data_IF_775738283875
#
_entry.id   IF_775738283875
#
_cell.length_a   1.000
_cell.length_b   1.000
_cell.length_c   1.000
_cell.angle_alpha   90.00
_cell.angle_beta   90.00
_cell.angle_gamma   90.00
#
_symmetry.space_group_name_H-M   'P 1'
#
loop_
_entity.id
_entity.type
_entity.pdbx_description
1 polymer ?
#
# COMPACT_ATOMS: atom_id res chain seq x y z
N UNK A 1 -4.22 -10.06 -2.31
CA UNK A 1 -3.35 -9.16 -2.01
C UNK A 1 -4.09 -7.70 -1.15
N UNK A 2 -4.64 -6.92 -1.42
CA UNK A 2 -5.05 -5.91 -1.01
C UNK A 2 -6.19 -6.38 -0.03
N UNK A 3 -7.33 -7.80 -0.22
CA UNK A 3 -8.06 -7.71 1.08
C UNK A 3 -7.08 -8.35 2.13
N UNK A 4 -5.94 -9.26 1.79
CA UNK A 4 -5.24 -9.83 2.97
C UNK A 4 -4.73 -9.42 3.52
N UNK A 5 -3.81 -8.10 3.17
CA UNK A 5 -3.26 -6.45 3.85
C UNK A 5 -4.10 -6.03 4.87
N UNK A 6 -5.12 -5.66 4.03
CA UNK A 6 -6.53 -4.93 4.64
C UNK A 6 -6.90 -6.22 5.82
N UNK A 7 -7.39 -7.24 5.81
CA UNK A 7 -7.62 -8.08 6.93
C UNK A 7 -6.10 -8.26 7.94
N UNK A 8 -5.05 -8.13 7.22
CA UNK A 8 -3.81 -8.67 8.34
C UNK A 8 -4.19 -7.62 9.22
N UNK A 9 -4.16 -6.26 8.74
CA UNK A 9 -3.81 -5.07 9.65
C UNK A 9 -4.92 -4.52 10.54
N UNK A 10 -5.99 -5.00 10.10
CA UNK A 10 -7.44 -5.44 11.01
C UNK A 10 -7.17 -6.20 11.90
N UNK A 11 -6.87 -7.15 11.88
CA UNK A 11 -6.20 -8.19 13.04
C UNK A 11 -5.35 -8.26 13.44
N UNK A 12 -4.88 -7.32 13.19
CA UNK A 12 -3.20 -6.41 13.63
C UNK A 12 -3.13 -5.55 14.07
N UNK A 13 -4.18 -4.80 14.92
CA UNK A 13 -3.96 -3.15 14.70
C UNK A 13 -2.58 -2.82 15.41
N UNK A 14 -1.30 -3.22 15.86
CA UNK A 14 -0.35 -2.41 16.01
C UNK A 14 0.41 -1.81 14.77
N UNK A 15 -0.02 -2.78 13.27
CA UNK A 15 0.61 -2.47 12.11
C UNK A 15 -0.36 -1.29 11.53
N UNK A 16 -1.44 -0.73 12.29
CA UNK A 16 -2.25 0.25 12.30
C UNK A 16 -1.79 1.69 12.30
N UNK A 17 -0.56 1.63 13.44
CA UNK A 17 -0.07 2.58 13.62
C UNK A 17 1.05 3.31 12.93
N UNK A 18 1.25 4.92 13.31
CA UNK A 18 2.59 5.27 12.95
C UNK A 18 3.11 6.46 13.71
N UNK A 19 4.59 6.52 13.30
CA UNK A 19 4.82 7.51 14.61
C UNK A 19 5.41 8.99 13.03
N UNK A 20 5.02 9.92 14.32
CA UNK A 20 4.83 11.71 13.43
C UNK A 20 5.37 12.45 14.90
N UNK A 21 6.04 13.66 14.65
CA UNK A 21 6.71 14.31 15.98
C UNK A 21 7.14 13.49 16.76
N UNK A 22 7.97 12.53 16.58
CA UNK A 22 8.46 11.32 17.91
C UNK A 22 7.16 11.19 18.65
N UNK A 23 5.96 10.89 18.06
CA UNK A 23 4.85 10.18 19.10
C UNK A 23 4.59 9.53 18.25
N UNK A 24 4.12 8.05 18.82
CA UNK A 24 3.59 6.89 17.90
C UNK A 24 1.71 7.34 18.12
N UNK A 25 1.10 7.00 16.96
CA UNK A 25 -0.55 7.76 16.70
C UNK A 25 -1.19 6.09 16.16
N UNK A 26 -2.41 5.39 16.69
CA UNK A 26 -2.97 4.44 16.26
C UNK A 26 -3.70 5.89 15.16
N UNK A 27 -3.88 4.78 13.94
CA UNK A 27 -5.06 5.35 13.11
C UNK A 27 -6.16 4.66 13.03
N UNK A 28 -7.15 5.99 13.02
CA UNK A 28 -8.79 6.06 13.28
C UNK A 28 -9.76 4.68 11.59
N UNK A 29 -8.71 4.69 10.75
CA UNK A 29 -9.30 3.89 9.78
C UNK A 29 -8.25 2.82 8.96
N UNK A 30 -8.33 1.52 8.05
CA UNK A 30 -7.52 0.96 7.54
C UNK A 30 -8.19 0.99 6.58
N UNK A 31 -7.02 1.36 5.57
CA UNK A 31 -6.97 1.74 4.29
C UNK A 31 -5.75 1.65 3.60
N UNK A 32 -6.35 1.18 1.90
CA UNK A 32 -4.74 0.73 0.99
C UNK A 32 -4.64 1.60 0.38
N UNK A 33 -3.43 1.75 -0.38
CA UNK A 33 -3.50 2.67 -1.57
C UNK A 33 -2.39 1.91 -2.48
N UNK A 34 -2.35 1.91 -3.58
CA UNK A 34 -1.63 1.48 -4.60
C UNK A 34 -1.90 2.63 -6.01
N UNK A 35 -1.28 2.48 -6.99
CA UNK A 35 -0.53 2.77 -8.14
C UNK A 35 -1.11 2.27 -8.98
N UNK A 36 -2.41 2.79 -10.11
CA UNK A 36 -2.58 2.10 -11.87
C UNK A 36 -2.08 2.82 -12.83
N UNK A 37 -1.25 1.63 -13.38
CA UNK A 37 -0.63 2.52 -14.80
C UNK A 37 -1.97 2.39 -15.58
N UNK A 38 -2.51 3.67 -16.42
CA UNK A 38 -3.49 3.63 -17.23
C UNK A 38 -3.61 3.24 -18.46
N UNK A 39 -2.20 3.17 -18.98
CA UNK A 39 -1.37 2.65 -20.73
C UNK A 39 -0.58 2.16 -19.94
N UNK A 40 0.16 1.28 -20.61
CA UNK A 40 1.50 0.45 -20.40
C UNK A 40 2.63 0.82 -21.22
N UNK A 41 2.46 2.61 -21.12
CA UNK A 41 3.62 3.49 -22.32
C UNK A 41 4.29 4.10 -21.24
N UNK A 42 5.78 4.32 -21.33
CA UNK A 42 6.45 5.31 -20.72
C UNK A 42 5.72 6.65 -20.47
N UNK A 43 5.10 7.01 -21.47
CA UNK A 43 4.49 8.37 -21.26
C UNK A 43 2.82 8.39 -20.89
N UNK A 44 2.30 6.62 -20.45
CA UNK A 44 1.13 6.42 -20.28
C UNK A 44 1.28 6.83 -18.85
N UNK A 45 -0.14 8.02 -18.61
CA UNK A 45 -0.94 8.32 -16.91
C UNK A 45 -0.72 7.31 -16.27
N UNK A 46 -0.40 7.87 -14.65
CA UNK A 46 -0.80 6.66 -13.20
C UNK A 46 -1.84 7.32 -12.85
N UNK A 47 -2.56 6.34 -12.31
CA UNK A 47 -3.57 7.43 -11.35
C UNK A 47 -3.51 6.48 -9.95
N UNK A 48 -3.90 6.89 -9.13
CA UNK A 48 -3.94 6.73 -7.46
C UNK A 48 -4.75 5.81 -7.19
N UNK A 49 -5.13 4.90 -6.77
CA UNK A 49 -6.41 4.16 -6.11
C UNK A 49 -6.28 4.16 -4.64
N UNK A 50 -7.33 4.46 -3.88
CA UNK A 50 -6.84 4.43 -2.57
C UNK A 50 -8.23 3.66 -1.81
N UNK A 51 -8.26 2.82 -0.93
CA UNK A 51 -9.44 2.29 -0.39
C UNK A 51 -9.61 1.75 1.18
N UNK A 52 -10.75 2.43 1.65
CA UNK A 52 -11.29 2.64 2.94
C UNK A 52 -11.74 1.59 3.29
N UNK A 53 -11.94 0.47 4.26
CA UNK A 53 -12.09 -0.58 4.78
C UNK A 53 -12.92 -0.82 5.51
N UNK A 54 -13.34 -1.65 5.91
CA UNK A 54 -14.66 -1.18 6.61
C UNK A 54 -14.20 -3.03 7.04
N UNK A 55 -14.82 -2.99 8.46
CA UNK A 55 -14.66 -4.42 9.15
C UNK A 55 -15.47 -5.43 8.51
N UNK A 56 -16.39 -5.15 7.57
CA UNK A 56 -17.33 -6.31 7.06
C UNK A 56 -17.15 -6.49 5.92
N UNK A 57 -16.07 -5.65 5.33
CA UNK A 57 -15.64 -5.59 4.09
C UNK A 57 -15.14 -7.73 3.96
N UNK A 58 -15.50 -8.05 2.58
CA UNK A 58 -15.01 -9.06 2.17
C UNK A 58 -14.08 -9.08 1.22
N UNK A 59 -13.24 -10.33 0.22
CA UNK A 59 -12.52 -10.02 -1.02
C UNK A 59 -13.30 -9.78 -2.15
N UNK A 60 -14.85 -10.15 -2.41
CA UNK A 60 -15.81 -9.34 -3.06
C UNK A 60 -16.20 -8.01 -3.35
N UNK A 61 -16.16 -7.53 -2.08
CA UNK A 61 -16.67 -6.03 -1.56
C UNK A 61 -15.31 -5.10 -2.41
N UNK A 62 -14.06 -5.56 -1.61
CA UNK A 62 -12.97 -5.19 -2.29
C UNK A 62 -13.07 -5.11 -3.45
N UNK A 63 -12.86 -6.00 -4.58
CA UNK A 63 -12.76 -6.18 -6.13
C UNK A 63 -13.51 -5.77 -6.24
N UNK A 64 -14.91 -5.16 -6.12
CA UNK A 64 -16.30 -4.78 -6.64
C UNK A 64 -15.54 -3.28 -6.72
N UNK A 65 -14.77 -2.98 -5.62
CA UNK A 65 -13.86 -1.38 -5.15
C UNK A 65 -12.89 -1.08 -5.80
N UNK A 66 -12.26 -1.73 -5.83
CA UNK A 66 -10.88 -1.53 -6.58
C UNK A 66 -11.21 -1.81 -8.51
N UNK A 67 -11.93 -2.37 -9.03
CA UNK A 67 -13.18 -2.44 -10.15
C UNK A 67 -13.64 -1.47 -10.53
N UNK A 68 -14.32 -0.79 -9.75
CA UNK A 68 -15.03 0.60 -9.76
C UNK A 68 -13.78 1.82 -10.31
N UNK A 69 -13.05 1.76 -9.45
CA UNK A 69 -11.97 2.44 -9.16
C UNK A 69 -10.80 2.80 -10.15
N UNK A 70 -10.70 1.82 -10.53
CA UNK A 70 -9.86 1.08 -12.04
C UNK A 70 -10.47 1.65 -13.23
N UNK A 71 -12.05 1.10 -13.34
CA UNK A 71 -12.52 1.47 -14.43
C UNK A 71 -12.34 2.99 -14.39
N UNK A 72 -12.98 3.70 -13.18
CA UNK A 72 -13.18 5.22 -13.39
C UNK A 72 -11.96 5.60 -13.97
N UNK A 73 -10.65 5.38 -13.05
CA UNK A 73 -9.07 5.82 -13.48
C UNK A 73 -9.00 5.70 -15.36
N UNK A 74 -9.26 4.72 -15.42
CA UNK A 74 -8.61 4.58 -16.85
C UNK A 74 -9.74 4.91 -17.90
N UNK A 75 -10.94 6.11 -17.65
CA UNK A 75 -11.20 6.85 -18.46
C UNK A 75 -10.76 8.22 -18.70
N UNK A 76 -11.29 8.85 -19.65
CA UNK A 76 -10.29 9.88 -20.72
C UNK A 76 -10.50 11.13 -19.89
N UNK A 77 -10.51 11.31 -18.86
CA UNK A 77 -9.87 12.79 -18.33
C UNK A 77 -8.61 13.08 -18.26
N UNK A 78 -8.36 13.89 -19.56
CA UNK A 78 -6.67 14.34 -19.69
C UNK A 78 -6.13 14.86 -18.69
N UNK A 79 -5.22 14.41 -18.20
CA UNK A 79 -4.24 15.11 -17.24
C UNK A 79 -4.09 16.30 -17.30
N UNK A 80 -4.31 17.31 -16.33
CA UNK A 80 -4.18 19.02 -16.37
C UNK A 80 -2.47 19.08 -16.39
N UNK A 81 -1.38 17.95 -16.16
CA UNK A 81 -0.54 17.86 -15.77
C UNK A 81 1.04 18.39 -16.77
N UNK A 82 0.42 18.91 -18.19
CA UNK A 82 1.53 19.09 -18.98
C UNK A 82 1.67 21.09 -19.02
N UNK A 83 0.58 21.69 -18.24
CA UNK A 83 0.84 22.79 -17.73
C UNK A 83 1.70 23.63 -16.50
N UNK A 84 1.51 22.37 -15.69
CA UNK A 84 2.04 22.72 -14.14
C UNK A 84 3.43 22.31 -14.75
N UNK A 85 4.04 22.13 -15.59
CA UNK A 85 5.63 21.34 -15.01
C UNK A 85 6.07 22.80 -15.53
N UNK A 86 5.70 23.65 -17.11
CA UNK A 86 5.94 25.12 -17.24
C UNK A 86 6.10 25.86 -16.33
N UNK A 87 5.17 25.81 -14.96
CA UNK A 87 5.03 26.94 -14.26
C UNK A 87 6.08 26.44 -12.72
N UNK A 88 6.24 25.90 -12.81
CA UNK A 88 7.42 25.61 -11.46
C UNK A 88 8.66 25.54 -12.05
N UNK A 89 9.24 25.59 -13.26
CA UNK A 89 10.68 26.36 -13.61
C UNK A 89 10.55 27.63 -13.78
N UNK A 90 9.84 28.15 -13.55
CA UNK A 90 9.68 30.27 -13.30
C UNK A 90 9.83 30.57 -12.52
N UNK A 91 9.46 29.47 -10.96
CA UNK A 91 9.55 30.40 -9.21
C UNK A 91 11.13 30.10 -9.36
N UNK A 92 11.24 30.84 -8.28
CA UNK A 92 12.49 31.54 -7.89
C UNK A 92 12.51 29.89 -6.38
N UNK A 93 13.50 29.30 -6.96
CA UNK A 93 14.20 28.35 -5.36
C UNK A 93 14.06 28.22 -4.55
N UNK A 94 14.13 29.74 -3.92
CA UNK A 94 14.21 30.00 -2.60
C UNK A 94 12.19 30.00 -2.05
N UNK A 95 11.44 30.29 -2.86
CA UNK A 95 9.80 30.28 -2.91
C UNK A 95 9.68 28.89 -2.47
N UNK A 96 10.33 27.93 -3.74
CA UNK A 96 10.03 26.52 -3.05
C UNK A 96 10.35 25.68 -1.83
N UNK A 97 11.54 26.22 -1.74
CA UNK A 97 12.18 25.96 -0.21
C UNK A 97 11.34 26.35 0.65
N UNK A 98 10.70 27.85 0.66
CA UNK A 98 9.95 28.32 1.80
C UNK A 98 8.64 27.46 1.97
N UNK A 99 7.88 26.98 0.44
CA UNK A 99 7.07 25.98 0.86
C UNK A 99 7.02 24.59 1.29
N UNK A 100 8.09 24.25 0.33
CA UNK A 100 8.50 22.34 0.85
C UNK A 100 8.53 22.70 2.57
N UNK A 101 9.59 23.94 3.26
CA UNK A 101 10.02 23.80 4.34
C UNK A 101 8.23 23.86 5.38
N UNK A 102 7.46 24.67 4.91
CA UNK A 102 6.01 25.19 5.52
C UNK A 102 5.50 23.66 5.16
N UNK A 103 5.04 23.14 4.31
CA UNK A 103 4.53 21.85 4.03
C UNK A 103 5.30 20.60 5.01
N UNK A 104 6.17 20.35 4.87
CA UNK A 104 7.19 19.72 6.21
C UNK A 104 6.65 20.08 7.63
N UNK A 105 6.80 20.92 7.92
CA UNK A 105 6.69 21.70 8.93
C UNK A 105 4.87 21.09 9.16
N UNK A 106 3.82 21.71 8.53
CA UNK A 106 2.50 21.17 8.62
C UNK A 106 2.28 20.06 8.79
N UNK A 107 3.19 18.98 7.72
CA UNK A 107 2.90 17.89 7.81
C UNK A 107 3.48 16.79 9.21
N UNK A 108 4.83 17.33 9.80
CA UNK A 108 5.35 16.84 10.80
C UNK A 108 4.35 17.19 12.27
N UNK A 109 3.25 17.85 11.84
CA UNK A 109 2.49 18.32 12.88
C UNK A 109 1.03 17.74 12.87
N UNK A 110 1.14 17.33 11.60
CA UNK A 110 -0.59 16.88 11.45
C UNK A 110 -1.32 18.28 11.14
N UNK A 111 -0.80 19.26 10.70
CA UNK A 111 -1.56 20.87 10.40
C UNK A 111 -2.16 20.28 8.74
N UNK A 112 -1.70 19.26 7.95
CA UNK A 112 -1.52 19.36 6.62
C UNK A 112 -3.42 19.37 6.16
N UNK A 113 -3.81 19.89 5.39
CA UNK A 113 -4.99 20.46 5.00
C UNK A 113 -5.67 19.09 4.58
N UNK A 114 -7.09 18.34 4.70
CA UNK A 114 -7.14 17.20 4.29
C UNK A 114 -7.49 17.11 3.07
N UNK A 115 -7.47 18.29 1.89
CA UNK A 115 -7.79 18.26 0.74
C UNK A 115 -6.05 17.36 -0.20
N UNK A 116 -4.77 17.59 0.86
CA UNK A 116 -3.72 17.46 0.40
C UNK A 116 -3.41 16.00 0.66
N UNK A 117 -3.92 15.85 1.69
CA UNK A 117 -3.74 14.12 2.61
C UNK A 117 -4.42 12.85 1.94
N UNK A 118 -5.51 13.79 1.21
CA UNK A 118 -6.56 12.67 1.06
C UNK A 118 -6.31 12.05 -0.23
N UNK A 119 -5.23 12.55 -1.33
CA UNK A 119 -5.30 11.76 -2.04
C UNK A 119 -3.89 10.92 -2.41
N UNK A 120 -2.90 11.48 -1.41
CA UNK A 120 -1.80 10.79 -0.93
C UNK A 120 -1.51 9.64 -0.44
N UNK A 121 -1.02 8.34 -1.40
CA UNK A 121 -0.76 7.29 -1.09
C UNK A 121 -0.12 6.95 0.72
N UNK A 122 1.03 8.05 0.68
CA UNK A 122 1.34 8.04 2.10
C UNK A 122 0.53 8.09 3.04
N UNK A 123 -0.85 8.67 2.88
CA UNK A 123 -1.42 8.93 4.30
C UNK A 123 -1.76 7.49 4.67
N UNK A 124 -1.96 6.39 3.94
CA UNK A 124 -2.75 5.33 3.85
C UNK A 124 -2.31 3.97 5.00
N UNK A 125 -2.40 3.47 5.44
CA UNK A 125 -2.22 2.26 6.55
C UNK A 125 -1.30 1.85 5.72
N UNK A 126 -1.29 1.25 4.55
CA UNK A 126 -0.33 0.34 3.54
C UNK A 126 -0.42 0.85 2.41
N UNK A 127 0.87 0.97 1.80
CA UNK A 127 1.34 1.68 0.22
C UNK A 127 1.62 -0.07 -0.18
N UNK A 128 0.55 -0.19 -1.45
CA UNK A 128 0.53 -1.66 -2.32
C UNK A 128 1.09 -1.27 -3.60
N UNK A 129 2.38 -1.95 -4.38
CA UNK A 129 3.35 -2.08 -5.60
C UNK A 129 2.97 -3.53 -6.30
N UNK A 130 2.35 -3.39 -7.73
CA UNK A 130 2.25 -4.34 -8.31
C UNK A 130 2.98 -4.20 -9.18
N UNK A 131 4.62 -4.90 -8.57
CA UNK A 131 5.73 -4.79 -9.78
C UNK A 131 5.39 -6.14 -10.92
N UNK A 132 4.65 -7.14 -10.80
CA UNK A 132 4.15 -8.22 -11.15
C UNK A 132 3.93 -8.16 -12.34
N UNK A 133 3.10 -7.05 -12.59
CA UNK A 133 2.53 -6.08 -13.64
C UNK A 133 3.20 -5.99 -14.73
N UNK A 134 4.09 -5.19 -14.56
CA UNK A 134 4.89 -5.04 -15.54
C UNK A 134 6.61 -5.98 -15.79
N UNK A 135 6.40 -7.30 -15.03
CA UNK A 135 7.18 -8.11 -15.20
C UNK A 135 8.86 -7.82 -13.94
N UNK A 136 8.47 -7.13 -13.54
CA UNK A 136 9.66 -7.09 -12.26
C UNK A 136 9.39 -7.81 -11.22
N UNK A 137 10.72 -7.78 -10.62
CA UNK A 137 10.85 -8.87 -9.29
C UNK A 137 10.51 -7.69 -7.85
N UNK A 138 10.10 -8.70 -7.06
CA UNK A 138 9.44 -7.80 -5.66
C UNK A 138 11.27 -6.83 -5.29
N UNK A 139 10.90 -5.57 -4.65
CA UNK A 139 11.98 -4.89 -4.28
C UNK A 139 11.51 -4.53 -2.79
N UNK A 140 11.98 -3.39 -2.40
CA UNK A 140 11.64 -2.95 -1.13
C UNK A 140 11.48 -1.61 -1.25
N UNK A 141 10.05 -1.25 -1.06
CA UNK A 141 10.68 0.47 -0.70
C UNK A 141 11.14 0.53 0.68
N UNK A 142 11.71 1.87 0.55
CA UNK A 142 11.85 2.73 1.96
C UNK A 142 10.97 3.28 2.16
N UNK A 143 10.99 3.53 3.74
CA UNK A 143 10.36 4.20 4.73
C UNK A 143 10.29 5.56 4.47
N UNK A 144 9.25 6.43 4.23
CA UNK A 144 9.00 7.96 3.67
C UNK A 144 9.23 8.81 5.30
N UNK A 145 10.45 10.19 4.97
CA UNK A 145 10.13 11.00 6.28
C UNK A 145 8.38 11.76 5.65
N UNK A 146 7.37 11.50 4.81
CA UNK A 146 6.70 12.36 4.31
C UNK A 146 5.41 11.68 4.78
N UNK A 147 4.18 12.05 5.04
CA UNK A 147 2.84 11.04 5.37
C UNK A 147 3.28 10.55 6.70
N UNK A 148 2.05 9.58 6.76
CA UNK A 148 2.62 8.73 7.49
C UNK A 148 2.37 6.85 7.79
N UNK A 149 2.43 6.61 6.41
CA UNK A 149 2.30 5.22 6.17
C UNK A 149 3.66 4.33 6.83
N UNK A 150 3.25 3.31 7.48
CA UNK A 150 4.14 2.49 8.07
C UNK A 150 4.25 1.41 7.58
N UNK A 151 3.66 0.65 6.61
CA UNK A 151 3.86 -0.70 6.18
C UNK A 151 4.03 -0.30 4.51
N UNK A 152 4.61 -1.36 3.58
CA UNK A 152 4.91 -0.82 1.94
C UNK A 152 4.95 -2.17 1.85
N UNK A 153 4.00 -2.82 0.93
CA UNK A 153 3.88 -4.45 -0.05
C UNK A 153 4.29 -4.30 -1.17
N UNK A 154 5.44 -4.83 -1.63
CA UNK A 154 5.56 -4.92 -3.38
C UNK A 154 5.65 -6.48 -3.37
N UNK A 155 4.73 -6.26 -4.70
CA UNK A 155 4.39 -7.31 -5.30
C UNK A 155 5.30 -7.57 -6.28
N UNK A 156 6.14 -9.06 -6.53
CA UNK A 156 6.52 -9.55 -7.94
C UNK A 156 5.65 -9.77 -8.82
N UNK A 157 6.56 -10.85 -9.84
CA UNK A 157 6.16 -11.51 -11.11
C UNK A 157 6.02 -12.80 -10.36
N UNK A 158 4.74 -13.25 -10.72
CA UNK A 158 4.54 -14.66 -10.85
C UNK A 158 5.45 -15.68 -11.34
N UNK A 159 5.98 -16.21 -11.05
CA UNK A 159 6.95 -17.58 -11.40
C UNK A 159 6.94 -19.08 -10.94
N UNK A 160 7.03 -19.79 -12.06
CA UNK A 160 7.16 -21.36 -11.36
C UNK A 160 8.16 -21.48 -10.55
N UNK A 161 8.42 -22.17 -9.57
CA UNK A 161 9.64 -22.45 -8.64
C UNK A 161 9.73 -24.09 -8.15
N UNK A 162 10.71 -24.66 -7.82
CA UNK A 162 10.67 -25.54 -7.74
C UNK A 162 10.27 -25.48 -5.71
N UNK A 163 9.38 -26.54 -5.19
CA UNK A 163 9.13 -26.89 -3.58
C UNK A 163 9.57 -28.50 -3.35
N UNK A 164 10.24 -28.57 -2.61
CA UNK A 164 10.56 -29.56 -1.64
C UNK A 164 9.79 -30.05 -0.76
N UNK A 165 9.18 -31.04 -0.51
CA UNK A 165 8.57 -32.21 0.57
C UNK A 165 9.49 -32.64 1.37
N UNK A 166 8.96 -32.86 2.50
CA UNK A 166 9.91 -34.03 3.77
C UNK A 166 10.77 -34.85 2.89
N UNK A 167 9.74 -35.17 1.66
CA UNK A 167 10.70 -36.87 1.30
C UNK A 167 11.77 -36.25 0.28
N UNK A 168 11.70 -34.92 -0.17
CA UNK A 168 12.60 -34.52 -1.05
C UNK A 168 12.04 -34.63 -2.49
N UNK A 169 11.01 -35.30 -2.44
CA UNK A 169 10.19 -35.01 -3.74
C UNK A 169 10.22 -33.27 -4.27
N UNK A 170 10.06 -33.10 -5.61
CA UNK A 170 10.08 -31.64 -6.77
C UNK A 170 9.15 -31.54 -7.32
N UNK A 171 7.86 -30.68 -6.53
CA UNK A 171 6.96 -30.42 -7.28
C UNK A 171 7.01 -28.77 -7.66
N UNK A 172 6.86 -28.85 -9.01
CA UNK A 172 7.06 -26.79 -9.82
C UNK A 172 5.89 -26.27 -9.50
N UNK A 173 5.72 -25.38 -8.75
CA UNK A 173 4.74 -24.44 -8.16
C UNK A 173 4.69 -23.00 -8.51
N UNK A 174 3.74 -22.05 -9.05
CA UNK A 174 3.23 -20.98 -9.12
C UNK A 174 3.64 -20.08 -7.90
N UNK A 175 4.30 -19.34 -7.67
CA UNK A 175 5.18 -18.61 -6.48
C UNK A 175 5.30 -16.92 -7.17
N UNK A 176 4.83 -16.26 -5.70
CA UNK A 176 5.11 -14.79 -5.83
C UNK A 176 5.60 -14.37 -4.82
N UNK A 177 7.16 -13.40 -5.32
CA UNK A 177 7.89 -12.86 -4.22
C UNK A 177 7.40 -11.56 -3.58
N UNK A 178 7.19 -11.08 -2.27
CA UNK A 178 6.40 -10.54 -1.52
C UNK A 178 7.83 -9.79 -0.84
N UNK A 179 8.27 -8.49 -1.10
CA UNK A 179 8.89 -7.64 -0.65
C UNK A 179 7.81 -6.21 0.95
N UNK A 180 8.30 -6.98 1.91
CA UNK A 180 7.73 -5.97 2.88
C UNK A 180 8.42 -4.79 3.71
N UNK A 181 8.58 -3.15 3.55
CA UNK A 181 8.95 -2.86 4.56
C UNK A 181 7.99 -2.21 5.89
N UNK A 182 8.36 -2.45 6.83
CA UNK A 182 7.38 -2.09 8.19
C UNK A 182 8.14 -1.18 8.92
N UNK A 183 7.64 -0.14 9.63
CA UNK A 183 8.09 0.51 10.40
C UNK A 183 8.50 -0.27 11.77
N UNK A 184 9.69 -0.53 11.88
CA UNK A 184 9.87 -1.26 13.15
C UNK A 184 9.67 -0.57 14.44
N UNK A 185 9.34 0.97 14.41
CA UNK A 185 9.39 1.08 15.76
C UNK A 185 7.59 0.97 16.15
N UNK A 186 6.71 0.84 15.52
CA UNK A 186 5.16 0.83 15.72
C UNK A 186 5.16 -0.82 16.29
N UNK A 187 5.88 -1.93 16.26
CA UNK A 187 5.79 -2.77 17.17
C UNK A 187 7.22 -3.72 17.30
N UNK A 188 7.07 -4.73 17.98
CA UNK A 188 8.24 -5.71 18.54
C UNK A 188 8.24 -7.21 17.14
N UNK A 189 9.48 -7.49 17.39
CA UNK A 189 9.53 -8.47 16.31
C UNK A 189 8.84 -9.86 16.25
N UNK A 190 8.57 -10.18 17.67
CA UNK A 190 7.80 -11.04 17.85
C UNK A 190 6.52 -10.97 17.23
N UNK A 191 5.70 -10.25 17.47
CA UNK A 191 4.81 -9.35 16.51
C UNK A 191 4.22 -9.67 15.64
N UNK A 192 5.55 -8.72 14.45
CA UNK A 192 5.80 -8.83 13.04
C UNK A 192 5.86 -10.33 12.76
N UNK A 193 6.20 -11.10 13.35
CA UNK A 193 6.74 -12.55 12.78
C UNK A 193 5.20 -13.15 13.09
N UNK A 194 4.02 -12.85 13.78
CA UNK A 194 2.55 -13.39 13.91
C UNK A 194 2.20 -12.70 12.50
N UNK A 195 2.47 -11.79 13.00
CA UNK A 195 1.77 -10.55 11.77
C UNK A 195 1.95 -11.63 10.15
N UNK A 196 3.49 -11.52 9.98
CA UNK A 196 3.92 -12.45 8.48
C UNK A 196 3.04 -13.73 8.23
N UNK A 197 3.04 -14.54 9.60
CA UNK A 197 2.23 -15.85 9.47
C UNK A 197 0.68 -15.37 9.43
N UNK A 198 0.26 -14.76 9.77
CA UNK A 198 -1.38 -14.53 10.07
C UNK A 198 -1.14 -13.98 7.72
N UNK A 199 -0.80 -13.25 7.65
CA UNK A 199 -0.73 -12.86 6.04
C UNK A 199 -0.52 -14.06 4.90
N UNK A 200 0.30 -14.86 5.57
CA UNK A 200 0.47 -16.01 4.96
C UNK A 200 -0.19 -17.44 4.53
N UNK A 201 -0.83 -17.68 6.08
CA UNK A 201 -1.77 -18.29 5.93
C UNK A 201 -3.40 -17.41 4.86
N UNK A 202 -3.43 -16.16 4.92
CA UNK A 202 -4.66 -15.49 4.55
C UNK A 202 -4.58 -15.84 3.10
N UNK A 203 -2.71 -16.01 2.09
CA UNK A 203 -2.74 -16.36 0.83
C UNK A 203 -2.49 -17.69 0.53
N UNK A 204 -2.15 -18.42 1.34
CA UNK A 204 -2.19 -19.83 1.31
C UNK A 204 -3.55 -20.51 1.65
N UNK A 205 -4.83 -19.24 2.08
CA UNK A 205 -6.24 -19.79 2.43
C UNK A 205 -6.97 -18.67 1.80
N UNK A 206 -7.17 -18.39 0.39
CA UNK A 206 -7.90 -17.31 0.02
C UNK A 206 -9.21 -17.42 0.61
N UNK A 207 -9.89 -18.44 0.88
CA UNK A 207 -11.34 -18.43 1.48
C UNK A 207 -11.69 -17.98 3.01
N UNK A 208 -11.06 -17.80 3.60
CA UNK A 208 -10.42 -17.12 4.87
C UNK A 208 -10.80 -15.65 4.19
N UNK A 209 -10.61 -15.17 3.18
CA UNK A 209 -10.97 -13.88 2.93
C UNK A 209 -12.15 -13.72 2.35
N UNK A 210 -12.98 -14.69 2.10
CA UNK A 210 -14.31 -14.59 1.31
C UNK A 210 -15.32 -14.18 2.63
N UNK A 211 -14.63 -14.29 3.96
CA UNK A 211 -15.56 -13.83 5.64
C UNK A 211 -14.97 -12.36 5.45
N UNK A 212 -15.98 -11.61 6.35
CA UNK A 212 -15.32 -10.84 7.24
C UNK A 212 -14.25 -10.02 7.61
N UNK A 213 -13.33 -8.75 6.97
CA UNK A 213 -11.96 -8.79 7.55
C UNK A 213 -11.81 -9.13 9.24
N UNK A 214 -13.23 -8.43 9.96
CA UNK A 214 -13.11 -8.28 11.51
C UNK A 214 -13.16 -9.70 12.01
N UNK A 215 -13.41 -10.57 11.18
CA UNK A 215 -13.41 -12.33 11.33
C UNK A 215 -12.19 -12.87 12.10
N UNK A 216 -11.78 -12.87 13.20
CA UNK A 216 -10.63 -13.87 13.48
C UNK A 216 -10.37 -15.03 12.68
N UNK A 217 -8.74 -15.40 12.80
CA UNK A 217 -8.66 -16.72 12.03
C UNK A 217 -7.14 -17.10 12.90
N UNK A 218 -7.10 -18.18 13.09
CA UNK A 218 -6.32 -19.10 13.69
C UNK A 218 -5.09 -19.61 13.07
N UNK A 219 -3.87 -18.93 13.03
CA UNK A 219 -2.38 -19.19 12.29
C UNK A 219 -1.45 -19.35 13.23
#
# INVERSE_FOLDING_TARGET
MVTAMLKTITLRPKMNRFIANQNMYQRNEVTAAFTIKKIFTDEGGEALAFIHSKGSDTIDTIHEEIYRKVSFGRSEKVDPGTASLNAVKSVPRFLIKIVGCAARFLDRHGWMPQSVIEGDPYYSSVVLTNLGSIKLHAGYHHLTNWGTTSVFCVIGEVKMRPFYDDAGNVTMRKSVDIGLTIDERIADGYYYSKTIRLLKKLLEEPQLLERPLNEEVDY
#
